data_IF_895996465399
#
_entry.id   IF_895996465399
#
_cell.length_a   1.000
_cell.length_b   1.000
_cell.length_c   1.000
_cell.angle_alpha   90.00
_cell.angle_beta   90.00
_cell.angle_gamma   90.00
#
_symmetry.space_group_name_H-M   'P 1'
#
loop_
_entity.id
_entity.type
_entity.pdbx_description
1 polymer ?
#
# COMPACT_ATOMS: atom_id res chain seq x y z
N UNK A 1 -33.20 -2.17 2.94
CA UNK A 1 -32.18 -2.02 1.70
C UNK A 1 -32.55 -3.09 1.27
N UNK A 2 -32.52 -3.54 -0.56
CA UNK A 2 -32.71 -4.81 -1.34
C UNK A 2 -31.25 -5.68 -1.36
N UNK A 3 -30.22 -5.71 0.00
CA UNK A 3 -28.92 -6.91 -0.16
C UNK A 3 -29.54 -7.50 1.10
N UNK A 4 -28.62 -8.61 1.13
CA UNK A 4 -28.54 -9.58 2.10
C UNK A 4 -27.27 -9.22 2.91
N UNK A 5 -27.46 -8.76 3.99
CA UNK A 5 -26.35 -8.31 5.48
C UNK A 5 -25.02 -9.46 4.94
N UNK A 6 -25.15 -10.07 4.91
CA UNK A 6 -23.94 -11.44 4.92
C UNK A 6 -23.00 -11.22 3.48
N UNK A 7 -23.56 -10.45 2.60
CA UNK A 7 -22.79 -10.26 1.32
C UNK A 7 -21.70 -8.80 1.72
N UNK A 8 -21.89 -8.08 2.87
CA UNK A 8 -21.12 -6.90 3.30
C UNK A 8 -20.45 -7.26 4.40
N UNK A 9 -20.73 -8.31 5.17
CA UNK A 9 -19.85 -8.79 6.57
C UNK A 9 -18.96 -10.35 6.13
N UNK A 10 -19.36 -10.67 4.85
CA UNK A 10 -18.32 -11.54 3.90
C UNK A 10 -17.22 -10.75 4.01
N UNK A 11 -16.00 -11.59 3.99
CA UNK A 11 -14.92 -10.43 3.77
C UNK A 11 -13.88 -11.12 2.54
N UNK A 12 -15.23 -11.49 1.70
CA UNK A 12 -15.26 -12.24 0.38
C UNK A 12 -14.50 -10.77 -0.45
N UNK A 13 -13.51 -11.26 -1.33
CA UNK A 13 -12.78 -10.11 -2.06
C UNK A 13 -12.58 -8.60 -1.62
N UNK A 14 -12.75 -7.78 -0.58
CA UNK A 14 -13.20 -6.85 0.40
C UNK A 14 -14.27 -6.25 0.31
N UNK A 15 -15.28 -6.71 -0.57
CA UNK A 15 -16.38 -5.91 -0.45
C UNK A 15 -17.01 -5.06 0.50
N UNK A 16 -17.37 -5.33 1.58
CA UNK A 16 -17.34 -4.51 2.68
C UNK A 16 -16.58 -3.57 2.74
N UNK A 17 -15.18 -3.35 2.42
CA UNK A 17 -14.46 -2.25 2.57
C UNK A 17 -14.49 -1.27 1.72
N UNK A 18 -14.93 -1.94 0.34
CA UNK A 18 -15.58 -0.76 -0.89
C UNK A 18 -16.76 -0.09 -0.75
N UNK A 19 -17.64 -0.85 -0.05
CA UNK A 19 -18.83 -0.67 0.30
C UNK A 19 -18.97 0.92 1.58
N UNK A 20 -17.84 0.28 2.04
CA UNK A 20 -17.50 1.24 3.21
C UNK A 20 -16.82 2.61 2.30
N UNK A 21 -15.96 2.60 1.73
CA UNK A 21 -15.77 3.34 1.04
C UNK A 21 -16.27 4.35 0.34
N UNK A 22 -17.67 3.89 -0.84
CA UNK A 22 -18.72 4.04 -1.32
C UNK A 22 -19.35 5.30 -0.53
N UNK A 23 -19.62 4.82 0.83
CA UNK A 23 -20.67 5.21 1.56
C UNK A 23 -20.43 6.42 2.31
N UNK A 24 -19.26 5.64 2.98
CA UNK A 24 -18.51 6.65 4.15
C UNK A 24 -17.41 7.88 3.18
N UNK A 25 -17.58 9.05 3.16
CA UNK A 25 -16.73 10.28 2.37
C UNK A 25 -15.86 10.39 2.49
N UNK A 26 -15.32 10.98 1.99
CA UNK A 26 -13.16 11.28 1.87
C UNK A 26 -12.92 11.89 3.13
N UNK A 27 -13.63 12.03 4.18
CA UNK A 27 -13.17 13.20 5.32
C UNK A 27 -12.82 12.00 6.50
N UNK A 28 -13.31 10.75 6.75
CA UNK A 28 -13.28 10.11 7.79
C UNK A 28 -13.13 8.92 7.14
N UNK A 29 -13.30 8.57 5.81
CA UNK A 29 -12.50 7.17 5.69
C UNK A 29 -11.19 6.35 6.35
N UNK A 30 -10.13 7.14 6.60
CA UNK A 30 -8.86 6.80 7.38
C UNK A 30 -9.13 6.77 8.89
N UNK A 31 -10.62 6.97 9.60
CA UNK A 31 -10.61 6.60 10.74
C UNK A 31 -11.18 5.41 10.75
N UNK A 32 -11.52 4.75 9.70
CA UNK A 32 -12.95 3.74 10.05
C UNK A 32 -12.58 2.49 8.78
N UNK A 33 -11.34 2.82 8.16
CA UNK A 33 -11.15 1.67 7.23
C UNK A 33 -9.41 1.65 7.44
N UNK A 34 -8.60 0.58 8.06
CA UNK A 34 -7.21 0.50 8.29
C UNK A 34 -6.55 0.80 6.79
N UNK A 35 -5.37 0.97 6.76
CA UNK A 35 -4.43 0.81 5.19
C UNK A 35 -4.32 -0.41 5.03
N UNK A 36 -4.09 -1.22 5.57
CA UNK A 36 -4.09 -3.11 5.19
C UNK A 36 -4.96 -3.29 4.86
N UNK A 37 -6.73 -2.80 5.13
CA UNK A 37 -8.18 -3.50 4.87
C UNK A 37 -7.90 -3.02 3.67
N UNK A 38 -7.43 -1.59 2.97
CA UNK A 38 -7.79 -0.55 2.01
C UNK A 38 -6.90 -1.68 0.61
N UNK A 39 -5.26 -1.94 1.08
CA UNK A 39 -4.12 -3.17 0.54
C UNK A 39 -4.72 -4.48 0.75
N UNK A 40 -5.52 -4.93 1.34
CA UNK A 40 -6.21 -6.50 0.81
C UNK A 40 -7.39 -6.08 0.21
N UNK A 41 -7.96 -5.62 -0.49
CA UNK A 41 -9.19 -5.20 -1.36
C UNK A 41 -8.82 -5.65 -3.18
N UNK A 42 -8.95 -6.75 -3.24
CA UNK A 42 -8.81 -7.42 -4.37
C UNK A 42 -9.86 -7.17 -5.46
N UNK A 43 -9.66 -5.92 -6.09
CA UNK A 43 -10.26 -5.14 -6.66
C UNK A 43 -10.68 -5.86 -8.39
N UNK A 44 -9.62 -7.08 -8.98
CA UNK A 44 -10.36 -7.88 -10.45
C UNK A 44 -11.10 -8.65 -10.06
N UNK A 45 -11.35 -9.19 -8.80
CA UNK A 45 -11.96 -10.20 -8.22
C UNK A 45 -13.32 -9.81 -7.85
N UNK A 46 -13.03 -8.45 -7.15
CA UNK A 46 -14.51 -7.53 -6.59
C UNK A 46 -15.64 -7.21 -7.88
N UNK A 47 -14.76 -6.42 -8.76
CA UNK A 47 -15.83 -6.27 -9.77
C UNK A 47 -16.35 -7.58 -10.81
N UNK A 48 -15.42 -8.73 -11.09
CA UNK A 48 -16.22 -9.87 -11.52
C UNK A 48 -17.45 -10.05 -10.64
N UNK A 49 -17.40 -10.56 -9.16
CA UNK A 49 -18.44 -10.36 -8.29
C UNK A 49 -19.59 -9.22 -8.55
N UNK A 50 -19.10 -8.53 -9.08
CA UNK A 50 -20.63 -7.20 -9.15
C UNK A 50 -21.62 -7.66 -10.42
N UNK A 51 -20.35 -7.63 -11.59
CA UNK A 51 -21.02 -8.03 -12.77
C UNK A 51 -21.85 -9.24 -12.88
N UNK A 52 -21.23 -9.95 -12.45
CA UNK A 52 -22.20 -11.55 -12.51
C UNK A 52 -22.23 -11.91 -10.46
N UNK A 53 -23.31 -11.23 -10.26
CA UNK A 53 -23.14 -11.58 -9.29
C UNK A 53 -24.33 -13.13 -8.41
N UNK A 54 -23.62 -14.01 -7.60
CA UNK A 54 -24.30 -14.75 -7.36
C UNK A 54 -25.51 -14.65 -6.07
N UNK A 55 -25.83 -13.57 -6.15
CA UNK A 55 -27.39 -13.27 -4.97
C UNK A 55 -27.84 -11.73 -5.80
N UNK A 56 -29.28 -11.42 -5.96
CA UNK A 56 -29.96 -10.52 -6.88
C UNK A 56 -29.44 -9.69 -5.96
N UNK A 57 -28.61 -8.68 -6.67
CA UNK A 57 -28.06 -7.48 -6.28
C UNK A 57 -28.80 -6.36 -6.86
N UNK A 58 -29.48 -5.05 -6.20
CA UNK A 58 -29.90 -4.11 -6.22
C UNK A 58 -29.11 -3.02 -7.38
N UNK A 59 -29.61 -2.65 -8.20
CA UNK A 59 -28.61 -1.92 -9.33
C UNK A 59 -27.83 -0.53 -8.74
N UNK A 60 -28.95 0.10 -7.87
CA UNK A 60 -28.58 1.41 -7.21
C UNK A 60 -27.15 0.70 -6.34
N UNK A 61 -27.53 -0.23 -5.56
CA UNK A 61 -26.47 -0.71 -4.76
C UNK A 61 -24.59 -1.11 -5.30
N UNK A 62 -24.91 -2.06 -6.85
CA UNK A 62 -24.01 -2.25 -7.49
C UNK A 62 -23.17 -1.22 -8.11
N UNK A 63 -24.33 -0.04 -8.82
CA UNK A 63 -23.27 1.18 -8.95
C UNK A 63 -22.78 2.03 -7.51
N UNK A 64 -23.64 1.84 -6.86
CA UNK A 64 -22.63 2.63 -5.24
C UNK A 64 -20.96 1.84 -5.26
N UNK A 65 -20.99 0.64 -5.29
CA UNK A 65 -20.16 -0.29 -4.98
C UNK A 65 -18.85 0.34 -6.51
N UNK A 66 -19.65 -0.26 -7.34
CA UNK A 66 -18.57 0.86 -8.70
C UNK A 66 -17.87 1.98 -8.47
N UNK A 67 -18.56 2.58 -7.90
CA UNK A 67 -18.30 4.06 -7.95
C UNK A 67 -17.16 3.82 -6.44
N UNK A 68 -17.67 2.87 -5.62
CA UNK A 68 -16.19 3.04 -4.27
C UNK A 68 -14.94 2.30 -5.19
N UNK A 69 -15.40 1.62 -5.97
CA UNK A 69 -14.24 0.87 -6.38
C UNK A 69 -12.84 1.98 -7.68
N UNK A 70 -13.84 2.84 -8.22
CA UNK A 70 -13.34 3.96 -9.03
C UNK A 70 -12.55 4.89 -7.89
N UNK A 71 -13.57 5.02 -6.60
CA UNK A 71 -12.31 6.50 -5.55
C UNK A 71 -11.67 5.70 -5.67
N UNK A 72 -11.07 4.33 -5.31
CA UNK A 72 -10.32 3.58 -5.16
C UNK A 72 -8.90 3.19 -5.86
N UNK A 73 -9.34 3.04 -7.35
CA UNK A 73 -8.54 2.61 -8.26
C UNK A 73 -8.08 3.73 -9.14
N UNK A 74 -9.34 4.88 -9.74
CA UNK A 74 -8.70 6.16 -9.75
C UNK A 74 -7.92 7.14 -9.26
N UNK A 75 -8.54 7.30 -7.90
CA UNK A 75 -7.93 8.62 -6.96
C UNK A 75 -7.38 8.37 -5.75
N UNK A 76 -5.74 8.78 -6.13
CA UNK A 76 -4.49 9.03 -4.72
C UNK A 76 -4.37 7.87 -3.65
N UNK A 77 -5.64 7.24 -3.37
CA UNK A 77 -4.88 6.66 -2.12
C UNK A 77 -3.95 5.58 -2.26
N UNK A 78 -4.31 4.64 -2.86
CA UNK A 78 -3.10 3.36 -3.22
C UNK A 78 -2.15 4.45 -3.83
N UNK A 79 -2.16 5.10 -4.60
CA UNK A 79 -0.96 5.79 -5.42
C UNK A 79 -0.56 6.67 -4.32
N UNK A 80 -0.79 7.02 -3.66
CA UNK A 80 -0.17 7.80 -2.20
C UNK A 80 0.75 6.90 -1.41
N UNK A 81 -0.26 6.09 -0.95
CA UNK A 81 0.75 4.69 -0.16
C UNK A 81 1.51 4.34 -1.02
N UNK A 82 1.78 3.89 -2.20
CA UNK A 82 3.18 3.12 -3.02
C UNK A 82 3.67 4.49 -3.10
N UNK A 83 3.63 5.74 -3.61
CA UNK A 83 4.72 6.93 -3.42
C UNK A 83 5.40 7.12 -1.75
N UNK A 84 4.41 7.01 -1.24
CA UNK A 84 5.38 6.85 0.58
C UNK A 84 5.77 5.70 1.14
N UNK A 85 5.34 4.81 0.09
CA UNK A 85 6.26 3.44 0.37
C UNK A 85 7.96 3.59 0.36
N UNK A 86 7.59 4.16 -1.37
CA UNK A 86 8.78 4.06 -2.27
C UNK A 86 9.95 5.51 -1.82
N UNK A 87 9.20 6.38 -1.14
CA UNK A 87 9.93 7.56 -0.23
C UNK A 87 10.50 7.26 1.12
N UNK A 88 9.76 6.09 1.81
CA UNK A 88 10.02 5.85 2.85
C UNK A 88 11.74 4.72 2.35
N UNK A 89 11.54 4.07 1.30
CA UNK A 89 12.24 2.93 1.10
C UNK A 89 13.70 4.28 1.01
N UNK A 90 13.33 4.87 -0.21
CA UNK A 90 14.22 5.98 -0.67
C UNK A 90 15.21 6.56 0.32
N UNK A 91 14.69 7.05 1.48
CA UNK A 91 14.95 7.42 2.42
C UNK A 91 15.63 6.51 3.43
N UNK A 92 15.18 5.22 3.88
CA UNK A 92 16.15 3.85 4.47
C UNK A 92 17.72 3.93 3.45
N UNK A 93 17.18 4.06 1.72
CA UNK A 93 18.57 3.58 1.61
C UNK A 93 19.74 4.60 1.58
N UNK A 94 19.39 5.88 1.14
CA UNK A 94 20.09 6.92 1.42
C UNK A 94 20.36 7.32 2.85
N UNK A 95 20.20 7.07 4.17
CA UNK A 95 20.40 6.65 5.17
C UNK A 95 21.74 5.60 5.33
N UNK A 96 21.41 4.54 4.62
CA UNK A 96 22.30 3.40 4.70
C UNK A 96 23.45 3.66 3.84
N UNK A 97 23.19 4.31 2.62
CA UNK A 97 24.33 4.77 2.05
C UNK A 97 25.33 5.98 2.61
N UNK A 98 24.42 6.84 2.99
CA UNK A 98 25.40 7.77 4.10
C UNK A 98 26.25 6.97 4.96
N UNK A 99 25.58 5.62 5.82
CA UNK A 99 26.85 5.23 6.59
C UNK A 99 27.44 4.38 6.05
N UNK A 100 27.24 3.51 5.17
CA UNK A 100 28.65 3.13 4.28
C UNK A 100 29.63 4.00 4.01
N UNK A 101 29.10 5.22 3.57
CA UNK A 101 30.16 6.24 2.94
C UNK A 101 31.00 7.21 3.97
N UNK A 102 30.55 6.69 5.22
CA UNK A 102 30.96 7.24 6.54
C UNK A 102 31.98 6.60 6.86
N UNK A 103 31.77 4.84 6.71
CA UNK A 103 32.20 3.97 7.22
C UNK A 103 33.59 3.77 6.18
N UNK A 104 33.52 4.18 5.14
CA UNK A 104 34.44 4.21 4.04
C UNK A 104 35.64 5.34 4.37
N UNK A 105 34.84 6.59 4.60
CA UNK A 105 35.88 7.82 5.23
C UNK A 105 36.54 7.25 6.57
N UNK A 106 36.21 6.17 7.61
CA UNK A 106 36.67 5.72 8.47
C UNK A 106 37.99 4.54 8.41
N UNK A 107 38.11 3.71 7.08
CA UNK A 107 39.36 3.54 6.80
C UNK A 107 40.68 4.34 6.40
N UNK A 108 40.68 5.31 7.23
CA UNK A 108 42.50 5.79 7.01
C UNK A 108 42.77 5.46 8.04
N UNK A 109 44.25 4.11 7.91
CA UNK A 109 45.50 4.79 8.68
C UNK A 109 45.97 3.33 8.27
N UNK A 110 45.83 1.67 8.13
CA UNK A 110 46.49 0.42 7.78
C UNK A 110 47.26 0.47 6.53
N UNK A 111 47.26 1.17 5.37
CA UNK A 111 47.43 1.43 4.57
C UNK A 111 49.16 1.97 5.09
N UNK A 112 49.71 2.91 5.61
CA UNK A 112 51.21 3.64 5.89
C UNK A 112 51.73 2.48 6.91
N UNK A 113 51.10 1.62 7.58
CA UNK A 113 52.16 0.99 8.42
C UNK A 113 52.86 -0.65 7.83
N UNK A 114 52.21 -0.46 6.61
CA UNK A 114 52.79 -1.85 5.41
C UNK A 114 54.33 -1.11 4.50
N UNK A 115 53.96 0.01 4.16
CA UNK A 115 55.41 0.61 3.73
C UNK A 115 56.40 0.68 4.13
N UNK A 116 56.91 0.65 5.35
CA UNK A 116 57.77 1.05 6.38
C UNK A 116 58.74 -0.04 6.81
N UNK A 117 57.82 -1.46 6.79
CA UNK A 117 58.06 -2.78 6.76
C UNK A 117 59.07 -3.50 5.55
N UNK A 118 58.67 -3.03 4.54
CA UNK A 118 59.85 -3.72 3.47
C UNK A 118 60.94 -2.92 2.72
N UNK A 119 61.28 -1.99 3.73
CA UNK A 119 62.65 -1.12 3.19
C UNK A 119 63.72 -1.26 4.31
N UNK A 120 63.53 -2.56 5.18
CA UNK A 120 64.54 -2.73 5.87
C UNK A 120 65.25 -3.79 5.73
N UNK A 121 66.01 -4.25 4.68
CA UNK A 121 66.84 -5.74 4.66
C UNK A 121 68.10 -4.65 3.20
#
# INVERSE_FOLDING_TARGET
>A
MFFSPEYLTSRLYGVGTVWLAATVGTHNIHHKISRKDIMAVQIPAACQSFIEPDVPLALRFQSNLLCGVVRRSHTAAQARVNVDNINLTHGNLRSRALFLKTIQHLIPTWQLTFQCFTQGV
#
